data_IF_324616679566
#
_entry.id   IF_324616679566
#
_cell.length_a   1.000
_cell.length_b   1.000
_cell.length_c   1.000
_cell.angle_alpha   90.00
_cell.angle_beta   90.00
_cell.angle_gamma   90.00
#
_symmetry.space_group_name_H-M   'P 1'
#
loop_
_entity.id
_entity.type
_entity.pdbx_description
1 polymer ?
#
# COMPACT_ATOMS: atom_id res chain seq x y z
N UNK A 1 -24.70 55.69 37.83
CA UNK A 1 -23.46 54.64 37.26
C UNK A 1 -23.82 54.05 36.25
N UNK A 2 -23.10 53.84 35.29
CA UNK A 2 -23.00 52.92 34.22
C UNK A 2 -23.56 51.71 33.97
N UNK A 3 -24.07 51.02 33.68
CA UNK A 3 -24.00 48.97 33.56
C UNK A 3 -22.62 48.40 33.32
N UNK A 4 -22.38 47.86 34.38
CA UNK A 4 -20.76 46.64 34.16
C UNK A 4 -21.03 45.96 32.60
N UNK A 5 -20.79 45.55 31.74
CA UNK A 5 -20.28 44.97 30.48
C UNK A 5 -19.84 43.87 31.06
N UNK A 6 -20.25 42.89 31.53
CA UNK A 6 -19.41 41.39 31.89
C UNK A 6 -19.39 40.70 30.22
N UNK A 7 -17.72 40.57 30.11
CA UNK A 7 -17.47 40.21 29.02
C UNK A 7 -17.72 38.26 28.69
N UNK A 8 -18.59 38.15 27.77
CA UNK A 8 -18.59 36.53 27.55
C UNK A 8 -17.20 36.22 26.69
N UNK A 9 -16.76 35.46 27.65
CA UNK A 9 -15.48 34.37 27.09
C UNK A 9 -15.37 33.77 25.91
N UNK A 10 -15.36 34.38 24.68
CA UNK A 10 -15.25 33.48 23.46
C UNK A 10 -14.54 32.48 23.72
N UNK A 11 -14.80 30.96 23.37
CA UNK A 11 -13.89 29.83 23.25
C UNK A 11 -13.29 29.66 22.33
N UNK A 12 -12.09 29.67 22.57
CA UNK A 12 -11.27 29.47 21.08
C UNK A 12 -11.67 28.62 20.23
N UNK A 13 -11.73 29.23 18.97
CA UNK A 13 -12.20 28.52 17.90
C UNK A 13 -11.15 27.76 17.74
N UNK A 14 -10.87 26.51 17.39
CA UNK A 14 -10.06 25.40 17.14
C UNK A 14 -9.62 25.46 15.41
N UNK A 15 -8.53 26.60 15.51
CA UNK A 15 -8.03 26.57 14.54
C UNK A 15 -8.01 25.48 13.55
N UNK A 16 -6.96 25.53 12.08
CA UNK A 16 -6.77 24.47 11.17
C UNK A 16 -5.97 23.69 11.63
N UNK A 17 -4.24 24.78 12.14
CA UNK A 17 -3.19 24.14 12.69
C UNK A 17 -3.59 23.40 14.11
N UNK A 18 -4.44 23.75 15.04
CA UNK A 18 -4.66 22.63 16.13
C UNK A 18 -5.09 21.54 15.40
N UNK A 19 -5.96 21.12 14.45
CA UNK A 19 -6.64 19.88 14.23
C UNK A 19 -5.63 19.26 13.43
N UNK A 20 -4.77 19.84 12.78
CA UNK A 20 -3.19 19.00 11.66
C UNK A 20 -2.70 18.53 12.90
N UNK A 21 -2.09 19.72 13.81
CA UNK A 21 -1.44 19.15 15.08
C UNK A 21 -1.98 17.83 16.12
N UNK A 22 -3.38 18.05 16.07
CA UNK A 22 -3.97 16.60 16.80
C UNK A 22 -3.89 15.40 15.66
N UNK A 23 -4.01 15.48 14.30
CA UNK A 23 -4.08 14.13 13.87
C UNK A 23 -2.51 13.88 13.60
N UNK A 24 -1.50 14.57 13.99
CA UNK A 24 0.17 14.30 13.92
C UNK A 24 -0.06 12.92 14.56
N UNK A 25 -0.08 14.06 16.17
CA UNK A 25 -0.02 13.59 17.45
C UNK A 25 -0.80 12.08 17.79
N UNK A 26 -1.92 12.24 16.80
CA UNK A 26 -2.61 10.58 16.88
C UNK A 26 -1.84 9.42 16.28
N UNK A 27 -1.14 10.09 15.45
CA UNK A 27 -0.49 8.95 14.00
C UNK A 27 0.67 8.69 14.60
N UNK A 28 1.12 9.53 15.46
CA UNK A 28 2.73 9.34 16.19
C UNK A 28 2.56 8.11 17.11
N UNK A 29 1.16 8.19 18.29
CA UNK A 29 0.82 7.33 19.41
C UNK A 29 0.48 6.07 18.78
N UNK A 30 -0.29 5.90 17.11
CA UNK A 30 -0.72 5.11 16.97
C UNK A 30 0.09 4.14 16.40
N UNK A 31 1.46 4.74 15.91
CA UNK A 31 2.85 4.38 15.46
C UNK A 31 3.61 3.60 16.82
N UNK A 32 3.56 3.98 17.59
CA UNK A 32 4.39 3.87 18.97
C UNK A 32 3.35 2.66 19.45
N UNK A 33 2.21 2.73 19.52
CA UNK A 33 1.59 1.66 20.51
C UNK A 33 1.19 0.45 19.57
N UNK A 34 2.28 0.09 18.08
CA UNK A 34 1.99 -1.11 17.44
C UNK A 34 3.43 -1.44 17.20
N UNK A 35 4.36 -0.84 17.75
CA UNK A 35 5.93 -1.43 18.20
C UNK A 35 5.27 -2.83 19.65
N UNK A 36 4.75 -2.42 20.44
CA UNK A 36 4.53 -2.73 21.54
C UNK A 36 3.71 -4.29 21.76
N UNK A 37 2.92 -4.89 20.33
CA UNK A 37 2.32 -6.06 20.65
C UNK A 37 2.64 -7.18 19.55
N UNK A 38 3.85 -7.41 19.72
CA UNK A 38 4.10 -8.92 18.92
C UNK A 38 4.73 -9.64 20.26
N UNK A 39 3.78 -10.16 21.37
CA UNK A 39 4.20 -11.21 21.94
C UNK A 39 3.00 -12.19 21.99
N UNK A 40 3.39 -13.52 22.19
CA UNK A 40 2.90 -14.32 22.41
C UNK A 40 1.72 -14.95 21.72
N UNK A 41 1.81 -16.10 21.22
CA UNK A 41 1.30 -17.19 21.08
C UNK A 41 2.09 -18.48 20.81
N UNK A 42 3.29 -18.80 21.16
CA UNK A 42 4.19 -19.88 20.33
C UNK A 42 3.94 -21.21 21.11
N UNK A 43 3.40 -22.29 21.61
CA UNK A 43 3.12 -23.42 21.96
C UNK A 43 3.32 -24.37 20.79
N UNK A 44 4.42 -24.60 20.33
CA UNK A 44 4.77 -26.11 19.75
C UNK A 44 5.97 -26.01 19.86
N UNK A 45 6.54 -27.03 21.21
CA UNK A 45 7.91 -27.74 21.58
C UNK A 45 8.73 -27.65 19.73
N UNK A 46 9.84 -27.56 19.83
CA UNK A 46 10.59 -27.41 18.93
C UNK A 46 12.10 -26.82 19.49
N UNK A 47 12.97 -27.77 19.38
CA UNK A 47 14.47 -27.75 19.68
C UNK A 47 14.90 -26.30 19.38
N UNK A 48 15.64 -25.67 20.62
CA UNK A 48 16.61 -24.30 20.39
C UNK A 48 17.76 -24.86 19.68
N UNK A 49 17.20 -23.95 18.37
CA UNK A 49 19.06 -24.49 17.67
C UNK A 49 18.92 -23.51 16.33
N UNK A 50 17.71 -22.89 16.08
CA UNK A 50 17.76 -21.93 14.60
C UNK A 50 16.89 -21.07 15.12
N UNK A 51 17.20 -19.73 14.90
CA UNK A 51 16.32 -18.64 14.54
C UNK A 51 15.68 -18.65 13.51
N UNK A 52 14.53 -18.13 13.69
CA UNK A 52 13.98 -18.48 12.08
C UNK A 52 14.37 -17.20 11.28
N UNK A 53 14.87 -18.50 10.22
CA UNK A 53 15.35 -18.32 9.02
C UNK A 53 14.30 -17.53 8.46
N UNK A 54 13.87 -15.82 7.92
CA UNK A 54 13.17 -15.82 7.01
C UNK A 54 12.89 -16.07 6.01
N UNK A 55 11.59 -17.32 6.30
CA UNK A 55 11.30 -18.03 5.07
C UNK A 55 11.04 -17.33 3.87
N UNK A 56 11.32 -17.17 2.57
CA UNK A 56 11.25 -16.81 1.46
C UNK A 56 10.22 -17.35 0.99
N UNK A 57 9.29 -16.55 0.52
CA UNK A 57 7.86 -16.73 0.08
C UNK A 57 8.32 -17.38 -1.14
N UNK A 58 7.95 -18.62 -1.65
CA UNK A 58 8.58 -18.96 -2.97
C UNK A 58 7.50 -18.53 -4.05
N UNK A 59 7.77 -18.47 -5.40
CA UNK A 59 6.55 -18.36 -6.31
C UNK A 59 5.42 -19.07 -6.49
N UNK A 60 5.93 -20.17 -5.91
CA UNK A 60 4.31 -21.73 -5.91
C UNK A 60 3.99 -20.83 -4.92
N UNK A 61 4.35 -20.67 -3.22
CA UNK A 61 3.23 -20.17 -2.52
C UNK A 61 2.99 -18.90 -2.92
N UNK A 62 3.11 -17.85 -3.78
CA UNK A 62 2.37 -16.91 -4.14
C UNK A 62 1.07 -17.41 -4.92
N UNK A 63 1.52 -18.05 -5.69
CA UNK A 63 0.58 -18.60 -7.01
C UNK A 63 -0.87 -19.48 -5.99
N UNK A 64 -0.22 -20.37 -5.23
CA UNK A 64 -1.22 -20.86 -4.48
C UNK A 64 -2.12 -20.29 -3.81
N UNK A 65 -2.12 -18.84 -3.44
CA UNK A 65 -3.17 -17.65 -2.59
C UNK A 65 -3.50 -17.53 -4.06
N UNK A 66 -3.64 -17.71 -5.07
CA UNK A 66 -4.41 -17.39 -6.11
C UNK A 66 -4.54 -16.00 -6.52
N UNK A 67 -3.45 -15.41 -7.10
CA UNK A 67 -3.41 -13.89 -7.22
C UNK A 67 -4.28 -13.02 -8.43
N UNK A 68 -4.62 -12.07 -8.01
CA UNK A 68 -5.69 -11.38 -9.11
C UNK A 68 -4.77 -11.25 -10.51
N UNK A 69 -5.02 -11.50 -11.81
CA UNK A 69 -4.39 -11.67 -13.01
C UNK A 69 -5.30 -9.77 -13.37
N UNK A 70 -4.32 -9.10 -13.83
CA UNK A 70 -4.37 -7.68 -14.07
C UNK A 70 -4.10 -7.73 -15.45
N UNK A 71 -5.54 -7.08 -16.45
CA UNK A 71 -4.99 -7.18 -18.17
C UNK A 71 -4.51 -6.17 -18.50
N UNK A 72 -4.90 -4.82 -17.52
CA UNK A 72 -4.87 -3.59 -18.22
C UNK A 72 -6.02 -2.72 -18.77
N UNK A 73 -7.14 -3.07 -19.10
CA UNK A 73 -8.47 -2.68 -19.58
C UNK A 73 -9.27 -2.18 -17.87
N UNK A 74 -8.89 -3.31 -17.41
CA UNK A 74 -9.97 -2.87 -15.78
C UNK A 74 -9.80 -1.13 -15.23
N UNK A 75 -8.91 -0.92 -15.92
CA UNK A 75 -8.47 0.67 -15.25
C UNK A 75 -7.91 0.98 -14.00
N UNK A 76 -8.51 2.29 -13.49
CA UNK A 76 -8.44 2.08 -11.66
C UNK A 76 -8.40 1.04 -10.88
N UNK A 77 -9.90 0.40 -10.98
CA UNK A 77 -10.67 -0.58 -10.40
C UNK A 77 -9.79 -1.70 -10.21
N UNK A 78 -9.78 -2.07 -11.64
CA UNK A 78 -8.74 -3.44 -11.86
C UNK A 78 -7.29 -3.38 -10.88
N UNK A 79 -6.58 -1.96 -11.24
CA UNK A 79 -5.59 -2.01 -10.37
C UNK A 79 -5.95 -1.79 -9.03
N UNK A 80 -6.73 -1.27 -8.33
CA UNK A 80 -6.77 -1.10 -6.65
C UNK A 80 -6.85 -2.73 -6.10
N UNK A 81 -7.83 -3.15 -7.25
CA UNK A 81 -8.10 -4.89 -6.49
C UNK A 81 -6.64 -5.67 -6.81
N UNK A 82 -5.95 -5.16 -7.64
CA UNK A 82 -4.43 -5.79 -7.71
C UNK A 82 -3.75 -5.39 -6.40
N UNK A 83 -3.30 -4.48 -6.49
CA UNK A 83 -2.94 -3.97 -4.80
C UNK A 83 -3.01 -4.44 -3.58
N UNK A 84 -4.62 -4.69 -3.58
CA UNK A 84 -5.21 -4.91 -2.31
C UNK A 84 -4.91 -6.31 -1.93
N UNK A 85 -5.38 -7.34 -3.56
CA UNK A 85 -4.85 -8.80 -3.38
C UNK A 85 -2.93 -8.75 -2.91
N UNK A 86 -2.08 -8.02 -3.78
CA UNK A 86 -0.81 -8.08 -3.59
C UNK A 86 -0.50 -7.60 -2.12
N UNK A 87 -1.18 -6.99 -1.59
CA UNK A 87 -0.60 -6.78 -0.19
C UNK A 87 -1.36 -8.14 0.75
N UNK A 88 -2.59 -8.16 0.82
CA UNK A 88 -3.12 -9.20 1.42
C UNK A 88 -2.28 -10.84 1.50
N UNK A 89 -1.94 -11.13 0.39
CA UNK A 89 -0.43 -12.26 0.13
C UNK A 89 0.82 -11.77 0.37
N UNK A 90 1.16 -10.37 0.65
CA UNK A 90 2.72 -10.07 1.34
C UNK A 90 2.38 -10.04 2.61
N UNK A 91 1.54 -9.88 3.28
CA UNK A 91 1.23 -9.97 4.94
C UNK A 91 0.90 -11.06 5.30
N UNK A 92 0.52 -11.97 5.02
CA UNK A 92 0.15 -13.62 5.42
C UNK A 92 1.76 -14.23 4.84
N UNK A 93 2.41 -13.94 4.24
CA UNK A 93 3.92 -14.41 4.26
C UNK A 93 5.03 -14.22 4.31
N UNK A 94 5.62 -14.67 4.87
CA UNK A 94 7.23 -14.27 5.55
C UNK A 94 8.36 -13.39 4.49
N UNK A 95 7.71 -12.86 3.44
CA UNK A 95 8.26 -12.51 2.67
C UNK A 95 9.60 -11.48 2.88
N UNK A 96 10.72 -11.74 1.94
CA UNK A 96 11.87 -10.85 1.97
C UNK A 96 11.42 -9.57 0.82
N UNK A 97 11.65 -8.43 1.07
CA UNK A 97 11.39 -6.58 0.08
C UNK A 97 11.66 -7.06 -1.08
N UNK A 98 12.62 -7.67 -1.55
CA UNK A 98 13.42 -8.09 -3.33
C UNK A 98 12.87 -8.66 -4.19
N UNK A 99 11.95 -9.59 -3.81
CA UNK A 99 10.93 -10.46 -4.82
C UNK A 99 9.50 -10.07 -4.97
N UNK A 100 8.71 -8.65 -4.73
CA UNK A 100 7.65 -8.18 -4.63
C UNK A 100 7.33 -7.77 -6.01
N UNK A 101 7.90 -7.18 -6.87
CA UNK A 101 7.91 -6.54 -8.35
C UNK A 101 7.95 -8.38 -9.07
N UNK A 102 9.09 -8.54 -8.74
CA UNK A 102 8.88 -10.07 -9.57
C UNK A 102 7.68 -11.15 -9.52
N UNK A 103 7.24 -10.79 -8.40
CA UNK A 103 5.58 -11.84 -8.45
C UNK A 103 4.40 -10.93 -8.81
N UNK A 104 4.68 -9.67 -8.41
CA UNK A 104 3.40 -8.74 -8.87
C UNK A 104 3.34 -8.49 -10.15
N UNK A 105 4.40 -8.67 -10.80
CA UNK A 105 4.95 -8.63 -12.34
C UNK A 105 4.17 -10.27 -13.35
N UNK A 106 4.45 -11.09 -12.14
CA UNK A 106 3.57 -12.52 -12.45
C UNK A 106 2.55 -12.27 -12.69
N UNK A 107 1.81 -11.22 -12.07
CA UNK A 107 0.26 -11.70 -12.23
C UNK A 107 -0.26 -10.47 -13.15
N UNK A 108 0.46 -9.71 -13.42
CA UNK A 108 0.11 -8.98 -15.39
C UNK A 108 -0.11 -10.25 -16.43
N UNK A 109 -0.92 -9.42 -16.98
CA UNK A 109 -1.91 -10.16 -18.24
C UNK A 109 -2.17 -9.39 -19.51
N UNK A 110 -1.97 -10.30 -20.81
CA UNK A 110 -2.18 -9.35 -21.94
C UNK A 110 -1.89 -8.23 -22.04
N UNK A 111 -2.29 -6.85 -22.41
CA UNK A 111 -1.69 -5.82 -22.49
C UNK A 111 -0.83 -4.80 -21.01
N UNK A 112 -0.85 -5.51 -20.28
CA UNK A 112 -0.20 -5.12 -18.77
C UNK A 112 1.36 -6.12 -18.66
N UNK A 113 0.58 -7.25 -19.12
CA UNK A 113 2.08 -8.01 -19.72
C UNK A 113 2.90 -6.90 -20.59
N UNK A 114 2.16 -6.99 -21.72
CA UNK A 114 3.25 -6.48 -23.08
C UNK A 114 3.90 -4.90 -22.64
N UNK A 115 2.88 -4.25 -21.74
CA UNK A 115 3.58 -2.93 -21.20
C UNK A 115 4.75 -3.25 -20.14
N UNK A 116 5.02 -4.26 -19.19
CA UNK A 116 5.94 -4.63 -18.21
C UNK A 116 7.41 -4.92 -19.23
N UNK A 117 7.03 -5.96 -19.96
CA UNK A 117 8.20 -6.08 -21.08
C UNK A 117 8.88 -5.15 -21.83
N UNK A 118 7.77 -3.74 -22.18
CA UNK A 118 8.24 -3.23 -22.77
C UNK A 118 9.02 -1.85 -21.97
N UNK A 119 9.15 -1.81 -20.35
CA UNK A 119 9.32 -1.29 -19.21
C UNK A 119 10.60 -2.23 -19.37
N UNK A 120 10.46 -3.34 -18.94
CA UNK A 120 11.73 -4.23 -18.90
C UNK A 120 12.84 -4.31 -19.71
N UNK A 121 12.76 -4.30 -21.23
CA UNK A 121 13.33 -4.34 -21.82
C UNK A 121 14.89 -3.32 -22.53
N UNK A 122 14.93 -1.97 -22.42
CA UNK A 122 15.91 -0.80 -21.83
C UNK A 122 16.39 -0.94 -20.98
N UNK A 123 16.45 -1.54 -19.84
CA UNK A 123 17.07 -1.79 -18.66
C UNK A 123 17.16 -2.87 -17.83
N UNK A 124 17.05 -4.04 -18.94
CA UNK A 124 17.25 -5.33 -18.34
C UNK A 124 16.07 -5.87 -17.37
N UNK A 125 15.38 -7.04 -17.24
CA UNK A 125 14.97 -7.62 -16.55
C UNK A 125 15.23 -7.68 -15.43
N UNK A 126 16.45 -8.15 -14.77
CA UNK A 126 17.36 -8.24 -13.51
C UNK A 126 17.11 -6.89 -13.10
N UNK A 127 17.43 -5.84 -13.53
CA UNK A 127 17.47 -4.36 -13.35
C UNK A 127 16.13 -3.87 -12.46
N UNK A 128 14.77 -4.08 -13.44
CA UNK A 128 13.58 -3.98 -13.76
C UNK A 128 13.08 -4.73 -12.64
N UNK A 129 13.32 -5.76 -11.96
CA UNK A 129 13.02 -6.78 -10.73
C UNK A 129 13.58 -5.56 -9.61
N UNK A 130 14.72 -4.84 -9.27
CA UNK A 130 15.41 -4.23 -8.03
C UNK A 130 14.53 -2.99 -7.92
N UNK A 131 14.02 -2.35 -9.32
CA UNK A 131 12.90 -1.28 -8.69
C UNK A 131 12.11 -1.33 -7.60
N UNK A 132 11.76 -0.54 -6.28
CA UNK A 132 10.89 -0.15 -5.40
C UNK A 132 9.41 -0.69 -5.92
N UNK A 133 8.71 -1.65 -5.26
CA UNK A 133 7.10 -1.98 -4.88
C UNK A 133 6.40 -0.89 -5.23
N UNK A 134 7.15 0.72 -4.42
CA UNK A 134 6.02 1.52 -4.37
C UNK A 134 6.53 2.15 -5.95
N UNK A 135 7.71 2.18 -6.31
CA UNK A 135 8.06 2.52 -8.06
C UNK A 135 6.93 1.66 -8.63
N UNK A 136 6.90 0.79 -8.74
CA UNK A 136 6.45 -0.56 -9.52
C UNK A 136 4.93 0.08 -9.80
N UNK A 137 4.35 0.56 -8.41
CA UNK A 137 2.76 0.95 -8.32
C UNK A 137 2.74 2.33 -9.05
N UNK A 138 3.53 3.17 -8.59
CA UNK A 138 3.57 4.62 -9.89
C UNK A 138 3.87 4.25 -10.59
N UNK A 139 4.36 3.34 -11.42
CA UNK A 139 4.37 3.01 -13.00
C UNK A 139 2.67 2.58 -13.28
N UNK A 140 2.54 1.67 -13.03
CA UNK A 140 1.48 0.97 -12.91
C UNK A 140 -0.06 2.53 -13.02
N UNK A 141 0.00 2.89 -11.96
CA UNK A 141 -0.91 4.00 -11.50
C UNK A 141 -0.93 4.79 -13.20
N UNK A 142 0.83 6.03 -13.35
CA UNK A 142 0.83 6.68 -14.38
C UNK A 142 0.43 5.87 -15.73
N UNK A 143 0.27 4.61 -15.95
CA UNK A 143 0.06 4.31 -17.29
C UNK A 143 -1.47 3.99 -17.23
N UNK A 144 -1.90 3.18 -16.41
CA UNK A 144 -3.40 2.91 -16.43
C UNK A 144 -4.41 3.55 -15.71
N UNK A 145 -4.22 4.45 -15.19
CA UNK A 145 -4.83 5.56 -14.29
C UNK A 145 -4.67 7.18 -15.03
N UNK A 146 -5.32 7.30 -16.37
CA UNK A 146 -4.51 8.50 -16.56
C UNK A 146 -5.54 9.69 -16.42
N UNK A 147 -4.93 11.30 -15.50
CA UNK A 147 -5.83 12.10 -14.96
C UNK A 147 -7.14 12.60 -15.81
N UNK A 148 -7.52 12.37 -16.40
CA UNK A 148 -8.60 12.58 -17.57
C UNK A 148 -9.44 11.47 -17.15
N UNK A 149 -8.97 10.29 -16.98
CA UNK A 149 -10.15 8.86 -16.51
C UNK A 149 -10.41 9.91 -14.96
N UNK A 150 -9.80 9.93 -14.16
CA UNK A 150 -10.02 10.32 -12.65
C UNK A 150 -11.22 11.89 -12.45
N UNK A 151 -10.59 12.49 -13.82
CA UNK A 151 -11.38 14.00 -14.27
C UNK A 151 -12.72 13.57 -14.56
N UNK A 152 -13.06 12.57 -15.52
CA UNK A 152 -14.55 12.24 -15.35
C UNK A 152 -15.18 11.46 -14.57
N UNK A 153 -14.78 10.15 -13.70
CA UNK A 153 -15.23 9.72 -12.39
C UNK A 153 -15.64 10.86 -11.09
N UNK A 154 -14.82 12.21 -10.88
CA UNK A 154 -15.10 13.13 -10.59
C UNK A 154 -16.66 13.74 -10.78
N UNK A 155 -16.28 14.02 -12.19
CA UNK A 155 -17.50 15.00 -13.03
C UNK A 155 -18.87 14.55 -12.95
N UNK A 156 -18.55 13.05 -13.25
CA UNK A 156 -19.57 12.00 -13.07
C UNK A 156 -20.24 11.90 -11.30
N UNK A 157 -19.59 12.12 -10.93
CA UNK A 157 -19.81 12.02 -8.97
C UNK A 157 -20.31 13.11 -8.40
N UNK A 158 -19.71 14.31 -9.01
CA UNK A 158 -20.35 15.47 -8.26
C UNK A 158 -21.03 16.19 -9.25
N UNK A 159 -22.19 15.44 -10.59
CA UNK A 159 -23.20 15.68 -11.45
C UNK A 159 -23.97 14.57 -11.49
#
# INVERSE_FOLDING_TARGET
>A
MPPKRTSISAAPAMNQTAIRQLIDDHVAAALEGQAGNMENIGNTKRNPEQAPVARKCSYKEFMSCQPFNFKGPERAVGLIRLFERTKSVFSRSNYTKDCKVKFATGTLTEEALSWWNSFAQPIGIEEAYKITYEEFKKLLIKNYCPRTEIQKMEDEFYH
#
